data_IF_504591661467
#
_entry.id   IF_504591661467
#
_cell.length_a   1.000
_cell.length_b   1.000
_cell.length_c   1.000
_cell.angle_alpha   90.00
_cell.angle_beta   90.00
_cell.angle_gamma   90.00
#
_symmetry.space_group_name_H-M   'P 1'
#
loop_
_entity.id
_entity.type
_entity.pdbx_description
1 polymer ?
#
# COMPACT_ATOMS: atom_id res chain seq x y z
N UNK A 1 -16.21 6.66 -6.14
CA UNK A 1 -16.62 7.60 -7.49
C UNK A 1 -15.52 8.81 -7.61
N UNK A 2 -14.97 9.18 -8.53
CA UNK A 2 -13.97 10.34 -8.80
C UNK A 2 -14.64 11.35 -9.41
N UNK A 3 -14.63 12.78 -8.87
CA UNK A 3 -14.90 14.06 -9.10
C UNK A 3 -14.38 14.53 -10.35
N UNK A 4 -13.56 14.10 -10.72
CA UNK A 4 -12.34 14.97 -11.24
C UNK A 4 -11.36 13.81 -11.33
N UNK A 5 -10.82 13.57 -12.61
CA UNK A 5 -9.35 12.94 -13.36
C UNK A 5 -9.03 14.23 -14.78
N UNK A 6 -7.96 14.25 -14.15
CA UNK A 6 -7.18 14.94 -15.76
C UNK A 6 -6.09 14.05 -16.05
N UNK A 7 -5.49 13.89 -17.06
CA UNK A 7 -4.52 12.99 -17.09
C UNK A 7 -3.90 13.44 -18.72
N UNK A 8 -2.29 13.54 -18.95
CA UNK A 8 -1.60 13.92 -19.97
C UNK A 8 -1.20 12.46 -20.29
N UNK A 9 -0.81 11.90 -20.82
CA UNK A 9 -0.19 10.77 -21.70
C UNK A 9 -0.11 10.21 -22.79
N UNK A 10 1.11 10.01 -23.21
CA UNK A 10 1.24 9.64 -24.94
C UNK A 10 2.06 8.04 -24.80
N UNK A 11 1.73 7.12 -25.84
CA UNK A 11 2.04 6.27 -25.83
C UNK A 11 2.66 6.02 -27.13
N UNK A 12 3.08 4.57 -27.35
CA UNK A 12 4.34 4.42 -29.17
C UNK A 12 4.43 3.32 -29.02
N UNK A 13 4.12 2.31 -30.07
CA UNK A 13 4.31 0.53 -29.74
C UNK A 13 5.94 0.48 -30.66
N UNK A 14 6.41 -0.99 -29.75
CA UNK A 14 7.54 -1.21 -30.27
C UNK A 14 7.49 -2.20 -31.41
N UNK A 15 8.22 -1.99 -32.54
CA UNK A 15 7.94 -3.47 -33.45
C UNK A 15 9.24 -3.45 -33.46
N UNK A 16 9.02 -4.95 -33.61
CA UNK A 16 10.31 -5.73 -33.62
C UNK A 16 11.31 -6.34 -32.35
N UNK A 17 10.68 -6.58 -31.13
CA UNK A 17 11.55 -7.80 -29.87
C UNK A 17 11.01 -8.58 -30.70
N UNK A 18 12.29 -9.30 -31.08
CA UNK A 18 12.56 -10.50 -30.98
C UNK A 18 11.69 -11.77 -30.13
N UNK A 19 10.59 -12.37 -30.19
CA UNK A 19 10.31 -12.95 -29.72
C UNK A 19 10.65 -14.38 -29.52
N UNK A 20 10.87 -14.52 -28.48
CA UNK A 20 11.65 -15.85 -28.34
C UNK A 20 10.64 -17.25 -28.50
N UNK A 21 10.40 -17.82 -29.57
CA UNK A 21 9.63 -18.75 -30.29
C UNK A 21 9.96 -19.95 -29.43
N UNK A 22 9.22 -21.02 -28.57
CA UNK A 22 9.27 -22.04 -27.68
C UNK A 22 9.34 -23.53 -28.38
N UNK A 23 9.36 -23.45 -29.78
CA UNK A 23 9.85 -24.68 -31.19
C UNK A 23 10.03 -23.71 -32.03
N UNK A 24 11.67 -24.01 -31.96
CA UNK A 24 12.66 -23.49 -33.14
C UNK A 24 12.13 -24.29 -34.41
N UNK A 25 11.25 -23.44 -34.90
CA UNK A 25 10.83 -23.89 -36.07
C UNK A 25 11.11 -22.57 -36.96
N UNK A 26 12.13 -22.33 -38.21
CA UNK A 26 12.27 -21.08 -38.93
C UNK A 26 11.06 -21.00 -39.92
N UNK A 27 10.50 -19.54 -39.84
CA UNK A 27 9.85 -19.08 -40.60
C UNK A 27 8.50 -18.94 -39.77
N UNK A 28 8.63 -17.45 -39.56
CA UNK A 28 7.31 -16.37 -38.83
C UNK A 28 7.91 -16.12 -37.89
N UNK A 29 8.74 -14.66 -38.08
CA UNK A 29 8.41 -13.57 -37.04
C UNK A 29 7.65 -13.15 -35.95
N UNK A 30 6.79 -14.26 -35.29
CA UNK A 30 5.59 -13.16 -34.29
C UNK A 30 6.56 -11.89 -34.14
N UNK A 31 6.10 -10.86 -34.59
CA UNK A 31 6.91 -10.11 -33.86
C UNK A 31 6.07 -9.42 -32.76
N UNK A 32 6.94 -9.86 -31.22
CA UNK A 32 6.10 -9.70 -30.00
C UNK A 32 5.63 -7.73 -30.05
N UNK A 33 4.40 -7.67 -30.27
CA UNK A 33 4.11 -5.83 -30.42
C UNK A 33 4.52 -5.43 -28.60
N UNK A 34 5.51 -4.89 -28.39
CA UNK A 34 5.90 -3.83 -27.11
C UNK A 34 4.66 -2.30 -27.12
N UNK A 35 4.91 -2.12 -26.14
CA UNK A 35 4.18 -0.90 -25.71
C UNK A 35 5.17 -0.08 -25.05
N UNK A 36 5.26 1.62 -24.82
CA UNK A 36 5.71 2.14 -24.49
C UNK A 36 5.00 3.57 -23.73
N UNK A 37 4.55 2.94 -22.74
CA UNK A 37 3.49 4.37 -22.26
C UNK A 37 4.56 5.16 -21.00
N UNK A 38 4.03 6.97 -21.73
CA UNK A 38 4.62 7.79 -20.54
C UNK A 38 3.16 8.62 -20.26
N UNK A 39 3.47 8.41 -18.63
CA UNK A 39 2.17 9.22 -18.00
C UNK A 39 3.04 10.87 -17.29
N UNK A 40 2.65 11.84 -18.18
CA UNK A 40 3.46 13.10 -17.83
C UNK A 40 2.93 13.15 -16.65
N UNK A 41 1.32 13.21 -16.75
CA UNK A 41 0.77 13.84 -15.29
C UNK A 41 -0.63 13.00 -15.17
N UNK A 42 -1.03 13.06 -13.84
CA UNK A 42 -2.25 12.44 -13.83
C UNK A 42 -2.49 12.99 -12.72
N UNK A 43 -3.86 13.46 -12.42
CA UNK A 43 -4.53 14.65 -11.36
C UNK A 43 -5.77 13.98 -10.87
N UNK A 44 -6.25 13.29 -10.17
CA UNK A 44 -7.26 12.84 -9.19
C UNK A 44 -8.30 13.76 -8.46
N UNK A 45 -9.41 13.88 -8.46
CA UNK A 45 -9.83 14.32 -7.16
C UNK A 45 -11.11 13.94 -6.97
N UNK A 46 -11.96 13.28 -5.38
CA UNK A 46 -12.99 12.63 -5.38
C UNK A 46 -13.18 13.06 -3.48
N UNK A 47 -13.77 12.48 -3.46
CA UNK A 47 -14.41 12.53 -1.67
C UNK A 47 -13.65 11.37 -1.09
N UNK A 48 -13.19 10.31 -1.77
CA UNK A 48 -12.57 9.28 -0.87
C UNK A 48 -10.97 9.05 -1.06
N UNK A 49 -10.53 10.28 -2.12
CA UNK A 49 -8.82 10.41 -2.44
C UNK A 49 -8.95 11.88 -3.08
N UNK A 50 -8.00 12.73 -3.02
CA UNK A 50 -7.03 13.00 -4.05
C UNK A 50 -5.77 13.14 -4.20
N UNK A 51 -4.55 13.44 -5.54
CA UNK A 51 -3.60 13.21 -5.63
C UNK A 51 -3.16 13.01 -7.03
N UNK A 52 -2.05 13.15 -7.31
CA UNK A 52 -1.82 13.07 -8.25
C UNK A 52 -0.32 11.61 -8.87
N UNK A 53 -0.25 11.34 -9.52
CA UNK A 53 0.98 10.53 -10.44
C UNK A 53 1.64 10.93 -11.71
N UNK A 54 2.73 10.08 -12.28
CA UNK A 54 3.53 10.65 -12.89
C UNK A 54 4.07 8.77 -13.25
N UNK A 55 5.05 8.86 -14.75
CA UNK A 55 5.61 7.50 -14.60
C UNK A 55 6.04 7.48 -16.16
N UNK A 56 6.20 6.11 -16.20
CA UNK A 56 6.70 5.35 -17.57
C UNK A 56 6.45 4.31 -17.09
N UNK A 57 5.62 3.47 -18.59
CA UNK A 57 5.94 1.61 -18.51
C UNK A 57 6.18 1.40 -19.77
N UNK A 58 7.11 0.59 -19.58
CA UNK A 58 7.34 -0.60 -20.74
C UNK A 58 7.28 -1.35 -20.90
N UNK A 59 6.20 -2.29 -21.93
CA UNK A 59 6.41 -3.67 -22.08
C UNK A 59 7.62 -4.16 -23.53
N UNK A 60 7.97 -5.06 -23.61
CA UNK A 60 8.71 -5.50 -24.73
C UNK A 60 7.81 -6.69 -25.16
N UNK A 61 6.92 -7.50 -24.72
CA UNK A 61 6.58 -8.13 -25.46
C UNK A 61 6.74 -9.59 -24.73
N UNK A 62 7.84 -9.55 -23.63
CA UNK A 62 7.77 -10.83 -22.80
C UNK A 62 7.78 -10.48 -21.34
N UNK A 63 7.25 -11.24 -19.96
CA UNK A 63 7.21 -10.43 -18.84
C UNK A 63 6.22 -9.23 -18.27
N UNK A 64 6.14 -8.96 -17.40
CA UNK A 64 5.35 -8.21 -16.92
C UNK A 64 5.30 -6.53 -17.23
N UNK A 65 6.97 -6.39 -17.71
CA UNK A 65 7.35 -5.12 -18.48
C UNK A 65 8.15 -4.40 -16.98
N UNK A 66 8.63 -3.35 -17.65
CA UNK A 66 9.01 -2.01 -16.52
C UNK A 66 8.55 -1.07 -16.42
N UNK A 67 8.44 -0.38 -15.03
CA UNK A 67 7.97 0.30 -14.37
C UNK A 67 8.47 1.25 -13.82
N UNK A 68 8.07 2.68 -14.24
CA UNK A 68 8.92 3.84 -13.05
C UNK A 68 7.56 5.15 -12.70
N UNK A 69 7.06 4.75 -11.91
CA UNK A 69 5.95 5.11 -11.29
C UNK A 69 5.85 6.05 -10.06
N UNK A 70 5.90 7.15 -9.54
CA UNK A 70 5.54 7.74 -8.74
C UNK A 70 4.58 8.71 -8.45
N UNK A 71 3.50 8.30 -7.16
CA UNK A 71 2.07 8.92 -6.88
C UNK A 71 2.37 9.41 -5.30
N UNK A 72 2.00 10.64 -5.51
CA UNK A 72 1.27 11.59 -4.20
C UNK A 72 -0.12 11.85 -3.99
N UNK A 73 -0.96 11.11 -2.74
CA UNK A 73 -1.66 11.15 -2.00
C UNK A 73 -2.06 12.27 -1.05
N UNK A 74 -3.01 13.72 -1.32
CA UNK A 74 -2.68 14.83 -0.37
C UNK A 74 -3.37 14.21 0.54
N UNK A 75 -4.50 13.68 0.04
CA UNK A 75 -5.56 13.30 1.46
C UNK A 75 -6.38 12.12 1.13
N UNK A 76 -6.83 11.30 1.84
CA UNK A 76 -7.65 10.23 1.83
C UNK A 76 -8.78 9.95 2.80
N UNK A 77 -9.58 9.14 2.43
CA UNK A 77 -10.71 8.81 3.79
C UNK A 77 -9.88 8.00 3.91
N UNK A 78 -9.43 7.12 5.26
CA UNK A 78 -8.82 5.95 5.38
C UNK A 78 -9.87 4.49 5.33
N UNK A 79 -11.12 4.70 5.21
CA UNK A 79 -12.32 3.82 5.27
C UNK A 79 -12.14 3.28 4.01
N UNK A 80 -11.77 4.09 2.81
CA UNK A 80 -11.75 4.08 1.59
C UNK A 80 -10.55 3.39 0.83
N UNK A 81 -8.83 2.84 1.81
CA UNK A 81 -7.57 2.96 1.24
C UNK A 81 -7.98 1.72 0.61
N UNK A 82 -9.22 0.50 1.46
CA UNK A 82 -9.09 -0.99 0.85
C UNK A 82 -9.09 -0.82 -0.42
N UNK A 83 -9.78 -0.15 -0.99
CA UNK A 83 -10.22 0.40 -2.57
C UNK A 83 -9.12 0.47 -3.31
N UNK A 84 -7.82 0.70 -3.29
CA UNK A 84 -6.90 1.23 -3.76
C UNK A 84 -5.49 0.18 -3.94
N UNK A 85 -5.88 -0.78 -2.81
CA UNK A 85 -5.07 -1.48 -2.84
C UNK A 85 -4.76 -2.70 -4.11
N UNK A 86 -3.34 -2.82 -4.92
CA UNK A 86 -3.24 -3.68 -5.84
C UNK A 86 -3.97 -5.29 -5.46
N UNK A 87 -4.38 -5.86 -6.57
CA UNK A 87 -4.90 -7.28 -6.59
C UNK A 87 -3.87 -8.25 -6.09
N UNK A 88 -2.61 -8.20 -5.73
CA UNK A 88 -1.36 -8.77 -5.61
C UNK A 88 -1.68 -9.09 -4.03
N UNK A 89 -2.07 -7.91 -3.52
CA UNK A 89 -2.62 -7.81 -1.63
C UNK A 89 -3.38 -9.06 -1.31
N UNK A 90 -2.98 -9.80 -0.80
CA UNK A 90 -3.89 -11.35 -0.48
C UNK A 90 -5.09 -10.82 0.27
N UNK A 91 -6.33 -11.33 -0.39
CA UNK A 91 -7.72 -11.18 0.62
C UNK A 91 -7.91 -11.15 1.20
N UNK A 92 -7.54 -11.75 2.43
CA UNK A 92 -7.43 -11.81 3.83
C UNK A 92 -6.49 -10.36 4.50
N UNK A 93 -6.28 -9.96 4.09
CA UNK A 93 -5.23 -8.51 4.31
C UNK A 93 -6.30 -7.17 3.89
N UNK A 94 -6.72 -7.37 2.98
CA UNK A 94 -7.83 -6.48 1.90
C UNK A 94 -9.00 -6.70 2.85
N UNK A 95 -9.40 -7.88 3.47
CA UNK A 95 -10.79 -8.04 3.98
C UNK A 95 -10.54 -7.77 5.82
N UNK A 96 -9.42 -7.39 6.19
CA UNK A 96 -8.69 -7.31 7.42
C UNK A 96 -8.70 -5.63 7.45
N UNK A 97 -8.26 -5.12 6.57
CA UNK A 97 -8.10 -3.32 6.39
C UNK A 97 -9.28 -2.84 6.04
N UNK A 98 -10.25 -3.48 5.09
CA UNK A 98 -11.79 -3.35 5.05
C UNK A 98 -12.60 -3.15 6.56
N UNK A 99 -12.92 -4.02 7.33
CA UNK A 99 -13.15 -3.80 8.36
C UNK A 99 -12.52 -3.22 9.52
N UNK A 100 -11.41 -3.27 9.63
CA UNK A 100 -10.39 -2.90 10.77
C UNK A 100 -10.51 -1.56 10.66
N UNK A 101 -10.37 -0.88 9.77
CA UNK A 101 -10.16 0.73 9.67
C UNK A 101 -11.59 1.41 9.83
N UNK A 102 -11.72 1.83 10.95
CA UNK A 102 -13.22 2.37 11.18
C UNK A 102 -13.31 3.46 10.42
N UNK A 103 -12.24 4.61 11.08
CA UNK A 103 -12.82 5.78 10.73
C UNK A 103 -10.85 6.75 10.36
N UNK A 104 -10.89 7.29 9.96
CA UNK A 104 -9.71 8.26 9.92
C UNK A 104 -9.50 8.83 8.41
N UNK A 105 -8.47 9.88 8.60
CA UNK A 105 -7.60 10.69 7.75
C UNK A 105 -6.76 10.38 7.15
N UNK A 106 -5.86 9.82 6.21
CA UNK A 106 -4.83 9.94 5.49
C UNK A 106 -4.12 11.05 4.55
N UNK A 107 -2.64 11.41 5.00
CA UNK A 107 -2.34 12.69 4.20
C UNK A 107 -0.98 12.19 3.43
N UNK A 108 -0.18 13.19 2.70
CA UNK A 108 1.07 13.33 2.32
C UNK A 108 1.76 11.90 2.12
N UNK A 109 0.24 10.84 1.54
CA UNK A 109 0.87 9.88 0.90
C UNK A 109 1.72 9.88 -0.41
N UNK A 110 2.60 8.94 -0.39
CA UNK A 110 3.74 8.83 -1.69
C UNK A 110 3.46 7.16 -1.88
N UNK A 111 3.80 6.82 -3.23
CA UNK A 111 3.72 5.93 -3.65
C UNK A 111 5.52 5.92 -4.49
N UNK A 112 6.49 5.12 -4.77
CA UNK A 112 7.58 4.87 -5.54
C UNK A 112 8.02 3.14 -5.86
N UNK A 113 6.65 3.00 -6.93
CA UNK A 113 7.60 2.10 -8.09
C UNK A 113 8.44 1.75 -8.85
N UNK A 114 9.35 1.27 -9.03
CA UNK A 114 10.43 1.42 -10.33
C UNK A 114 11.55 0.07 -9.98
N UNK A 115 11.84 -0.42 -11.52
CA UNK A 115 12.01 -1.63 -12.10
C UNK A 115 10.76 -2.69 -12.67
N UNK A 116 11.93 -3.68 -12.89
CA UNK A 116 11.21 -4.56 -13.85
C UNK A 116 10.35 -5.46 -12.95
N UNK A 117 8.83 -5.63 -13.04
CA UNK A 117 7.76 -5.86 -12.69
C UNK A 117 7.81 -7.74 -12.30
N UNK A 118 8.75 -8.26 -12.66
CA UNK A 118 9.25 -9.39 -12.77
C UNK A 118 10.30 -10.02 -11.52
N UNK A 119 10.55 -8.80 -10.73
CA UNK A 119 11.62 -8.57 -9.65
C UNK A 119 10.71 -8.30 -8.55
N UNK A 120 9.18 -7.67 -8.75
CA UNK A 120 8.45 -7.04 -7.81
C UNK A 120 8.00 -8.50 -6.24
N UNK A 121 8.61 -8.16 -5.00
CA UNK A 121 8.75 -6.53 -4.82
C UNK A 121 9.99 -5.98 -4.16
N UNK A 122 11.07 -6.60 -5.19
CA UNK A 122 12.83 -6.20 -5.50
C UNK A 122 13.09 -6.40 -3.94
N UNK A 123 13.21 -7.60 -3.29
CA UNK A 123 13.88 -7.98 -1.84
C UNK A 123 15.38 -7.73 -2.07
N UNK A 124 15.76 -7.93 -3.09
CA UNK A 124 17.36 -7.46 -2.93
C UNK A 124 17.91 -6.31 -3.09
N UNK A 125 17.16 -5.44 -3.15
CA UNK A 125 17.05 -3.83 -2.95
C UNK A 125 17.99 -3.02 -3.67
N UNK A 126 18.36 -3.76 -4.69
CA UNK A 126 18.66 -3.51 -5.86
C UNK A 126 18.27 -3.36 -7.21
N UNK A 127 17.55 -4.49 -7.88
CA UNK A 127 16.93 -4.80 -9.03
C UNK A 127 15.57 -3.50 -9.41
N UNK A 128 15.18 -2.86 -8.26
CA UNK A 128 13.84 -2.12 -8.25
C UNK A 128 13.66 -1.56 -6.73
N UNK A 129 12.75 -0.71 -6.66
CA UNK A 129 12.25 -0.05 -5.62
C UNK A 129 10.29 -0.32 -5.37
N UNK A 130 10.24 -0.44 -4.33
CA UNK A 130 8.49 -0.66 -4.08
C UNK A 130 8.36 0.06 -2.82
N UNK A 131 8.00 1.27 -2.33
CA UNK A 131 7.74 1.85 -0.73
C UNK A 131 6.69 2.52 -1.16
N UNK A 132 5.77 2.43 -0.24
CA UNK A 132 4.19 3.54 0.21
C UNK A 132 5.24 4.08 1.24
N UNK A 133 4.61 5.29 1.46
CA UNK A 133 4.58 5.88 2.98
C UNK A 133 3.27 6.97 2.99
N UNK A 134 2.79 7.15 4.11
CA UNK A 134 1.41 7.96 4.31
C UNK A 134 1.45 8.38 5.82
N UNK A 135 1.28 9.61 5.84
CA UNK A 135 0.61 9.99 7.56
C UNK A 135 -1.31 9.64 7.68
N UNK A 136 -1.38 8.97 9.10
CA UNK A 136 -2.62 9.18 9.63
C UNK A 136 -3.07 10.14 10.65
N UNK A 137 -4.33 10.99 10.77
CA UNK A 137 -4.60 11.65 11.74
C UNK A 137 -6.33 10.66 12.29
N UNK A 138 -6.66 10.95 13.42
CA UNK A 138 -7.60 10.92 13.82
C UNK A 138 -8.08 8.94 13.56
N UNK A 139 -7.26 8.64 13.64
CA UNK A 139 -7.77 7.27 12.96
C UNK A 139 -8.30 6.16 13.85
N UNK A 140 -9.25 5.47 13.60
CA UNK A 140 -9.74 4.27 14.61
C UNK A 140 -9.80 2.85 14.13
N UNK A 141 -9.11 1.72 14.45
CA UNK A 141 -8.76 0.77 14.42
C UNK A 141 -9.30 -0.29 15.07
N UNK A 142 -10.26 -1.22 14.48
CA UNK A 142 -11.00 -2.35 15.49
C UNK A 142 -9.86 -3.40 14.51
N UNK A 143 -9.05 -3.94 15.36
CA UNK A 143 -7.79 -5.04 15.11
C UNK A 143 -8.10 -6.04 15.31
N UNK A 144 -9.30 -6.51 15.82
CA UNK A 144 -9.24 -7.62 16.16
C UNK A 144 -10.97 -7.82 16.90
N UNK A 145 -11.62 -8.77 16.31
CA UNK A 145 -13.24 -8.24 16.33
C UNK A 145 -13.48 -8.80 18.38
N UNK A 146 -14.43 -8.31 18.54
CA UNK A 146 -14.40 -8.22 20.37
C UNK A 146 -13.02 -8.04 20.71
N UNK A 147 -12.35 -7.31 20.68
CA UNK A 147 -11.28 -6.25 21.33
C UNK A 147 -11.78 -4.91 21.40
N UNK A 148 -11.17 -3.98 22.36
CA UNK A 148 -11.72 -2.48 22.49
C UNK A 148 -10.78 -2.37 21.30
N UNK A 149 -11.36 -1.31 20.67
CA UNK A 149 -10.49 -0.48 19.35
C UNK A 149 -9.56 0.44 20.20
N UNK A 150 -8.89 1.00 19.06
CA UNK A 150 -7.57 1.92 18.93
C UNK A 150 -8.30 2.83 18.44
N UNK A 151 -8.40 4.37 19.37
CA UNK A 151 -9.28 5.46 18.82
C UNK A 151 -8.00 6.47 18.66
N UNK A 152 -8.09 7.45 17.89
CA UNK A 152 -7.44 8.66 17.57
C UNK A 152 -5.87 8.82 17.37
N UNK A 153 -5.84 7.71 16.75
CA UNK A 153 -4.10 7.37 16.46
C UNK A 153 -4.27 8.62 14.96
N UNK A 154 -2.93 9.18 15.68
CA UNK A 154 -1.76 9.80 14.82
C UNK A 154 -0.47 9.19 13.98
N UNK A 155 0.17 8.71 13.32
CA UNK A 155 1.09 8.43 13.04
C UNK A 155 1.45 8.51 11.29
N UNK A 156 2.62 7.27 11.34
CA UNK A 156 3.47 7.83 10.24
C UNK A 156 3.44 5.89 9.36
N UNK A 157 3.13 5.79 8.19
CA UNK A 157 3.01 4.38 7.82
C UNK A 157 4.20 4.18 6.65
N UNK A 158 4.97 3.40 6.97
CA UNK A 158 5.92 2.82 5.50
C UNK A 158 5.42 1.36 4.90
N UNK A 159 5.36 0.84 4.12
CA UNK A 159 5.20 0.05 3.87
C UNK A 159 5.79 -0.70 2.23
N UNK A 160 6.04 -1.84 2.29
CA UNK A 160 7.24 -2.08 0.94
C UNK A 160 7.09 -3.89 1.41
N UNK A 161 8.51 -4.39 1.40
CA UNK A 161 8.39 -5.90 1.64
C UNK A 161 7.55 -6.55 3.14
N UNK A 162 7.31 -5.49 3.95
CA UNK A 162 6.86 -5.55 5.14
C UNK A 162 5.83 -4.67 5.12
N UNK A 163 5.72 -3.68 6.47
CA UNK A 163 4.81 -3.11 7.08
C UNK A 163 5.33 -2.48 8.40
N UNK A 164 5.37 -0.93 8.45
CA UNK A 164 5.69 -0.55 9.55
C UNK A 164 5.29 1.07 10.12
N UNK A 165 4.33 1.25 11.56
CA UNK A 165 3.54 1.79 11.70
C UNK A 165 4.08 2.98 12.73
N UNK A 166 4.13 3.57 12.55
CA UNK A 166 4.71 4.73 14.13
C UNK A 166 3.39 5.84 14.40
N UNK A 167 3.22 5.20 15.28
CA UNK A 167 1.90 6.22 15.82
C UNK A 167 2.50 7.10 17.34
N UNK A 168 2.73 8.26 17.43
CA UNK A 168 2.99 9.46 18.16
C UNK A 168 1.55 9.59 19.47
N UNK A 169 0.47 8.97 18.97
CA UNK A 169 -0.69 8.84 19.80
C UNK A 169 -1.63 8.11 19.59
N UNK A 170 -2.45 7.93 20.76
CA UNK A 170 -3.76 6.52 20.42
C UNK A 170 -4.49 6.68 21.61
N UNK A 171 -5.84 6.45 21.55
CA UNK A 171 -6.51 5.82 22.73
C UNK A 171 -7.02 4.54 22.67
N UNK A 172 -6.79 3.84 23.86
CA UNK A 172 -7.69 2.28 24.14
C UNK A 172 -8.58 2.52 25.61
N UNK A 173 -9.46 2.65 25.60
CA UNK A 173 -11.02 2.92 26.54
C UNK A 173 -10.29 4.44 26.98
N UNK A 174 -9.73 4.55 28.00
CA UNK A 174 -9.29 5.76 28.86
C UNK A 174 -7.36 5.29 29.09
N UNK A 175 -7.20 4.94 28.59
CA UNK A 175 -5.26 4.72 28.29
C UNK A 175 -4.62 5.34 27.18
N UNK A 176 -4.33 6.30 27.65
CA UNK A 176 -3.17 7.50 26.14
C UNK A 176 -2.46 5.98 25.44
N UNK A 177 -2.03 5.97 24.18
CA UNK A 177 -0.73 5.49 23.94
C UNK A 177 0.38 6.34 23.54
N UNK A 178 1.30 5.91 23.58
CA UNK A 178 2.60 6.97 23.12
C UNK A 178 3.87 6.03 22.55
N UNK A 179 4.35 6.73 21.49
CA UNK A 179 5.64 5.87 20.84
C UNK A 179 5.26 4.27 20.58
N UNK A 180 4.14 4.42 19.84
CA UNK A 180 3.77 2.80 19.73
C UNK A 180 4.51 2.48 17.61
N UNK A 181 5.16 1.19 18.03
CA UNK A 181 5.34 1.13 16.76
C UNK A 181 5.09 -0.76 16.45
N UNK A 182 4.62 -0.96 15.45
CA UNK A 182 4.13 -2.04 14.71
C UNK A 182 4.54 -1.96 13.78
N UNK A 183 5.18 -3.27 13.37
CA UNK A 183 5.82 -4.04 12.55
C UNK A 183 5.88 -5.46 12.04
N UNK A 184 5.40 -5.56 10.92
CA UNK A 184 5.41 -6.81 10.05
C UNK A 184 6.88 -6.78 9.02
N UNK A 185 7.83 -7.58 9.24
CA UNK A 185 9.31 -7.65 8.63
C UNK A 185 9.07 -8.02 7.24
N UNK A 186 7.87 -9.37 6.85
CA UNK A 186 7.94 -9.50 5.54
C UNK A 186 6.54 -10.23 5.29
N UNK A 187 5.80 -9.49 4.82
CA UNK A 187 4.12 -9.98 4.34
C UNK A 187 4.21 -11.36 3.54
N UNK A 188 5.40 -12.24 3.22
CA UNK A 188 5.44 -13.31 2.52
C UNK A 188 5.97 -14.27 3.76
N UNK A 189 6.64 -13.65 4.67
CA UNK A 189 7.49 -14.94 5.39
C UNK A 189 6.37 -15.95 5.72
N UNK A 190 6.92 -17.07 6.40
CA UNK A 190 6.06 -18.41 6.75
C UNK A 190 5.25 -17.97 8.22
N UNK A 191 6.40 -17.25 8.90
CA UNK A 191 6.00 -17.33 10.02
C UNK A 191 4.87 -15.46 10.02
N UNK A 192 3.83 -15.85 10.28
CA UNK A 192 3.16 -14.23 10.64
C UNK A 192 4.07 -13.51 11.52
N UNK A 193 5.07 -12.93 11.59
CA UNK A 193 5.66 -11.95 12.69
C UNK A 193 5.09 -10.69 12.89
N UNK A 194 4.02 -10.02 14.02
CA UNK A 194 3.56 -9.02 14.42
C UNK A 194 4.38 -8.43 15.43
N UNK A 195 5.28 -7.71 15.61
CA UNK A 195 5.68 -6.98 16.97
C UNK A 195 5.59 -5.68 16.61
N UNK A 196 4.87 -5.43 17.97
CA UNK A 196 4.06 -4.30 18.52
C UNK A 196 5.07 -3.77 19.97
N UNK A 197 5.24 -2.67 19.71
CA UNK A 197 5.61 -2.10 21.36
C UNK A 197 5.17 -0.81 21.57
N UNK A 198 5.12 -0.40 22.32
CA UNK A 198 4.39 1.36 23.29
C UNK A 198 4.18 0.91 24.31
N UNK A 199 4.22 2.51 24.58
CA UNK A 199 4.05 2.84 26.19
C UNK A 199 1.79 3.04 26.55
N UNK A 200 1.74 2.49 27.47
CA UNK A 200 0.37 2.68 27.24
C UNK A 200 0.02 3.40 29.27
N UNK A 201 -0.55 4.67 29.05
CA UNK A 201 -0.66 5.43 30.37
C UNK A 201 -2.08 5.42 30.81
N UNK A 202 -2.23 5.36 31.91
CA UNK A 202 -3.79 5.48 32.56
C UNK A 202 -4.37 4.79 33.79
N UNK A 203 -5.52 5.23 34.41
CA UNK A 203 -6.15 4.76 35.33
C UNK A 203 -6.04 3.10 35.56
N UNK A 204 -5.66 2.58 36.71
CA UNK A 204 -5.38 1.03 36.80
C UNK A 204 -7.17 0.71 36.48
N UNK A 205 -7.69 0.97 36.32
CA UNK A 205 -9.54 0.34 36.21
C UNK A 205 -9.92 0.50 34.96
N UNK A 206 -8.50 1.53 34.01
CA UNK A 206 -9.40 1.13 32.27
C UNK A 206 -8.21 -0.20 31.85
N UNK A 207 -7.76 -0.56 32.99
CA UNK A 207 -6.17 -2.16 32.64
C UNK A 207 -7.50 -2.80 32.54
N UNK A 208 -7.54 -2.90 33.92
CA UNK A 208 -8.98 -4.08 33.92
C UNK A 208 -9.73 -4.02 33.21
N UNK A 209 -10.51 -3.22 33.26
CA UNK A 209 -11.55 -2.57 31.87
C UNK A 209 -11.06 -3.40 30.66
N UNK A 210 -9.84 -3.07 30.02
CA UNK A 210 -9.32 -3.59 28.87
C UNK A 210 -9.37 -5.45 28.92
N UNK A 211 -9.17 -6.12 30.00
CA UNK A 211 -9.06 -7.19 30.55
C UNK A 211 -10.29 -7.76 30.09
N UNK A 212 -11.37 -7.44 31.29
CA UNK A 212 -12.74 -7.98 30.68
C UNK A 212 -13.58 -7.79 29.61
N UNK A 213 -12.85 -7.08 29.53
CA UNK A 213 -13.49 -6.68 27.27
C UNK A 213 -13.05 -7.68 26.51
N UNK A 214 -11.71 -8.08 26.78
CA UNK A 214 -11.19 -8.93 25.57
C UNK A 214 -11.56 -9.88 26.10
N UNK A 215 -11.44 -10.78 24.84
CA UNK A 215 -12.00 -12.32 25.26
C UNK A 215 -10.58 -13.03 25.34
N UNK A 216 -10.14 -13.55 26.59
CA UNK A 216 -8.53 -13.46 27.24
C UNK A 216 -9.20 -14.73 27.69
#
# INVERSE_FOLDING_TARGET
VLDTLTARASWKTISGVPGTSPNGAPNGVASASGVDIKLDKLEFSGPAAAGSARGHYRFTGDGPGEIDLTANVDRADARAVWRYMPHVVNAEARAWIKRGIVSGRGYDGRLILKGNLRDFPFRDGTSGKFIVTAKAADTKVDYVPGWPAIEQIDGNMTFGIGMKVEASKGNILGARLSDVTVVIPDFESREEILLVKGLAQGPTSEFFRFLDQSPV
#
